data_IF_772671226054
#
_entry.id   IF_772671226054
#
_cell.length_a   1.000
_cell.length_b   1.000
_cell.length_c   1.000
_cell.angle_alpha   90.00
_cell.angle_beta   90.00
_cell.angle_gamma   90.00
#
_symmetry.space_group_name_H-M   'P 1'
#
loop_
_entity.id
_entity.type
_entity.pdbx_description
1 polymer ?
#
# COMPACT_ATOMS: atom_id res chain seq x y z
N UNK A 1 -10.51 -15.00 -22.25
CA UNK A 1 -11.25 -14.87 -23.65
C UNK A 1 -12.51 -15.30 -23.02
N UNK A 2 -13.44 -14.40 -23.23
CA UNK A 2 -15.00 -14.82 -23.23
C UNK A 2 -15.70 -15.40 -23.65
N UNK A 3 -15.88 -16.52 -24.32
CA UNK A 3 -16.17 -17.44 -25.40
C UNK A 3 -17.94 -17.06 -24.52
N UNK A 4 -18.20 -16.38 -25.54
CA UNK A 4 -20.09 -16.31 -25.14
C UNK A 4 -20.65 -17.16 -26.04
N UNK A 5 -20.25 -18.73 -25.61
CA UNK A 5 -21.52 -19.49 -26.39
C UNK A 5 -22.79 -19.38 -26.21
N UNK A 6 -23.67 -19.50 -26.58
CA UNK A 6 -25.41 -19.33 -26.23
C UNK A 6 -25.30 -20.19 -25.35
N UNK A 7 -25.79 -20.01 -24.35
CA UNK A 7 -25.93 -20.73 -22.88
C UNK A 7 -25.12 -20.65 -21.49
N UNK A 8 -24.09 -19.93 -22.09
CA UNK A 8 -22.86 -19.95 -20.48
C UNK A 8 -23.30 -18.39 -20.71
N UNK A 9 -23.80 -18.09 -19.32
CA UNK A 9 -23.46 -16.94 -18.23
C UNK A 9 -22.79 -17.02 -16.96
N UNK A 10 -21.73 -15.68 -17.32
CA UNK A 10 -20.85 -15.18 -16.70
C UNK A 10 -21.51 -15.00 -15.28
N UNK A 11 -21.42 -16.02 -13.70
CA UNK A 11 -22.53 -15.17 -12.56
C UNK A 11 -21.46 -14.19 -12.01
N UNK A 12 -20.72 -14.27 -11.46
CA UNK A 12 -19.24 -13.90 -11.50
C UNK A 12 -18.24 -13.60 -11.40
N UNK A 13 -17.13 -12.84 -10.98
CA UNK A 13 -15.84 -12.84 -11.93
C UNK A 13 -14.53 -12.32 -10.50
N UNK A 14 -14.01 -12.95 -9.99
CA UNK A 14 -13.28 -12.20 -9.02
C UNK A 14 -12.26 -11.01 -9.37
N UNK A 15 -12.14 -10.77 -11.00
CA UNK A 15 -11.46 -9.23 -11.31
C UNK A 15 -12.56 -8.05 -10.68
N UNK A 16 -13.81 -8.28 -11.16
CA UNK A 16 -14.55 -7.28 -10.32
C UNK A 16 -14.68 -7.00 -8.82
N UNK A 17 -14.53 -7.97 -8.04
CA UNK A 17 -13.98 -7.59 -6.89
C UNK A 17 -12.76 -7.17 -6.26
N UNK A 18 -11.90 -7.16 -6.94
CA UNK A 18 -10.68 -6.57 -7.15
C UNK A 18 -10.07 -4.88 -6.80
N UNK A 19 -9.96 -4.84 -5.92
CA UNK A 19 -9.72 -3.51 -5.14
C UNK A 19 -8.65 -3.07 -6.06
N UNK A 20 -7.72 -3.05 -6.47
CA UNK A 20 -6.23 -2.83 -6.71
C UNK A 20 -5.47 -4.00 -7.43
N UNK A 21 -5.60 -3.30 -8.41
CA UNK A 21 -5.04 -4.23 -9.83
C UNK A 21 -3.42 -3.59 -9.91
N UNK A 22 -2.27 -4.20 -9.96
CA UNK A 22 -0.80 -3.24 -10.15
C UNK A 22 -0.62 -3.74 -11.50
N UNK A 23 -0.46 -2.33 -12.19
CA UNK A 23 0.51 -2.90 -13.92
C UNK A 23 1.32 -1.04 -14.55
N UNK A 24 1.49 -1.41 -15.48
CA UNK A 24 2.49 -0.03 -15.97
C UNK A 24 1.36 0.58 -16.90
N UNK A 25 1.21 1.40 -17.08
CA UNK A 25 0.47 2.68 -17.69
C UNK A 25 1.72 3.29 -18.91
N UNK A 26 1.12 2.59 -20.13
CA UNK A 26 2.48 2.87 -21.33
C UNK A 26 1.74 4.18 -21.92
N UNK A 27 2.71 5.21 -21.81
CA UNK A 27 2.99 6.39 -22.02
C UNK A 27 3.72 6.65 -23.13
N UNK A 28 4.89 5.91 -23.10
CA UNK A 28 5.86 6.18 -24.27
C UNK A 28 5.68 6.12 -25.46
N UNK A 29 4.77 5.27 -25.84
CA UNK A 29 4.22 5.08 -27.07
C UNK A 29 3.34 5.90 -27.84
N UNK A 30 3.09 7.29 -26.92
CA UNK A 30 2.43 8.02 -27.17
C UNK A 30 1.48 8.24 -28.10
N UNK A 31 0.47 6.93 -27.86
CA UNK A 31 -0.93 6.02 -28.53
C UNK A 31 -1.74 6.83 -27.46
N UNK A 32 -3.00 6.73 -27.96
CA UNK A 32 -4.16 7.15 -27.43
C UNK A 32 -5.17 5.96 -27.79
N UNK A 33 -6.22 5.90 -26.94
CA UNK A 33 -7.61 5.00 -27.57
C UNK A 33 -8.41 5.47 -27.42
N UNK A 34 -8.49 6.68 -27.66
CA UNK A 34 -10.02 7.54 -27.39
C UNK A 34 -9.97 8.52 -26.43
N UNK A 35 -10.68 9.02 -25.70
CA UNK A 35 -11.45 9.81 -24.67
C UNK A 35 -12.63 9.62 -23.52
N UNK A 36 -12.33 9.78 -22.51
CA UNK A 36 -13.02 9.12 -21.62
C UNK A 36 -13.34 10.34 -20.32
N UNK A 37 -14.35 10.99 -20.06
CA UNK A 37 -14.56 11.91 -19.38
C UNK A 37 -13.44 12.99 -19.59
N UNK A 38 -13.07 13.86 -20.85
CA UNK A 38 -11.50 14.40 -20.73
C UNK A 38 -10.65 14.30 -20.38
N UNK A 39 -10.40 12.87 -20.21
CA UNK A 39 -9.05 12.20 -20.04
C UNK A 39 -8.71 11.08 -21.38
N UNK A 40 -7.58 11.55 -22.09
CA UNK A 40 -7.32 10.62 -22.95
C UNK A 40 -7.29 8.90 -22.34
N UNK A 41 -7.23 8.13 -23.02
CA UNK A 41 -7.12 6.62 -22.86
C UNK A 41 -6.14 6.46 -23.24
N UNK A 42 -5.11 5.47 -22.13
CA UNK A 42 -3.99 4.61 -22.55
C UNK A 42 -4.27 3.24 -21.85
N UNK A 43 -2.75 2.50 -22.78
CA UNK A 43 -3.26 0.85 -22.34
C UNK A 43 -2.17 0.79 -21.17
N UNK A 44 -3.08 0.18 -20.29
CA UNK A 44 -2.45 0.11 -18.88
C UNK A 44 -2.22 -1.77 -19.30
N UNK A 45 -0.59 -2.38 -18.76
CA UNK A 45 -0.50 -3.71 -18.91
C UNK A 45 -0.51 -4.16 -17.13
N UNK A 46 -1.56 -4.98 -16.84
CA UNK A 46 -1.60 -5.26 -15.45
C UNK A 46 0.05 -6.25 -15.76
N UNK A 47 -0.24 -6.36 -14.63
CA UNK A 47 1.45 -7.38 -13.70
C UNK A 47 1.29 -8.83 -13.76
N UNK A 48 0.14 -9.16 -13.76
CA UNK A 48 -0.90 -10.39 -13.75
C UNK A 48 -1.26 -10.84 -15.46
N UNK A 49 -0.28 -11.76 -15.63
CA UNK A 49 -0.28 -11.63 -17.35
C UNK A 49 -1.65 -12.60 -17.76
N UNK A 50 -2.35 -13.43 -17.08
CA UNK A 50 -3.59 -13.81 -17.14
C UNK A 50 -4.68 -12.67 -17.51
N UNK A 51 -4.56 -11.12 -17.02
CA UNK A 51 -5.24 -10.53 -17.37
C UNK A 51 -4.96 -9.57 -18.47
N UNK A 52 -6.05 -9.18 -19.56
CA UNK A 52 -5.35 -8.69 -20.84
C UNK A 52 -5.71 -7.43 -20.51
N UNK A 53 -4.80 -6.50 -21.45
CA UNK A 53 -5.08 -5.04 -21.37
C UNK A 53 -5.95 -4.23 -21.55
N UNK A 54 -5.69 -3.33 -20.28
CA UNK A 54 -6.65 -2.36 -20.09
C UNK A 54 -6.24 -1.49 -20.99
N UNK A 55 -7.66 0.00 -20.83
CA UNK A 55 -7.86 1.12 -20.88
C UNK A 55 -8.13 1.64 -20.12
N UNK A 56 -7.05 2.82 -19.37
CA UNK A 56 -6.79 3.68 -18.17
C UNK A 56 -6.85 4.76 -18.76
N UNK A 57 -7.76 6.30 -18.44
CA UNK A 57 -8.24 7.19 -18.47
C UNK A 57 -7.03 8.17 -17.48
N UNK A 58 -6.25 8.50 -17.99
CA UNK A 58 -5.05 9.92 -17.44
C UNK A 58 -5.16 10.89 -18.25
N UNK A 59 -5.01 12.14 -17.67
CA UNK A 59 -4.59 13.37 -17.68
C UNK A 59 -3.04 13.23 -17.43
N UNK A 60 -2.10 13.86 -18.70
CA UNK A 60 -0.67 14.34 -18.96
C UNK A 60 -0.69 15.56 -18.01
N UNK A 61 0.22 15.38 -16.80
CA UNK A 61 0.42 17.24 -16.47
C UNK A 61 0.83 17.95 -17.17
N UNK A 62 1.08 19.09 -18.03
CA UNK A 62 1.12 20.24 -18.30
C UNK A 62 2.97 20.59 -17.87
N UNK A 63 3.65 19.95 -18.04
CA UNK A 63 4.98 20.31 -17.34
C UNK A 63 5.66 20.55 -18.93
N UNK A 64 6.68 22.24 -18.41
CA UNK A 64 7.32 22.57 -19.95
C UNK A 64 7.81 21.06 -20.60
N UNK A 65 7.75 19.97 -19.55
CA UNK A 65 9.06 19.14 -20.55
C UNK A 65 8.02 17.84 -20.46
N UNK A 66 6.68 17.85 -21.73
CA UNK A 66 5.91 16.41 -21.85
C UNK A 66 7.05 15.48 -21.46
N UNK A 67 7.20 14.54 -20.64
CA UNK A 67 7.99 13.29 -20.70
C UNK A 67 7.27 12.27 -20.45
N UNK A 68 7.05 11.59 -21.89
CA UNK A 68 6.19 10.32 -21.63
C UNK A 68 6.67 9.35 -21.29
N UNK A 69 6.69 9.39 -19.94
CA UNK A 69 8.00 8.68 -19.44
C UNK A 69 6.50 7.24 -18.88
N UNK A 70 6.48 5.44 -19.08
CA UNK A 70 5.90 5.03 -18.53
C UNK A 70 5.42 5.10 -16.89
N UNK A 71 4.52 5.02 -15.87
CA UNK A 71 4.04 4.82 -14.64
C UNK A 71 3.85 3.95 -14.40
N UNK A 72 4.25 3.65 -13.06
CA UNK A 72 3.90 1.93 -12.30
C UNK A 72 2.44 2.62 -11.57
N UNK A 73 0.83 2.16 -11.96
CA UNK A 73 -0.26 2.66 -11.42
C UNK A 73 -0.95 1.29 -11.04
N UNK A 74 -1.87 1.49 -9.95
CA UNK A 74 -3.00 0.94 -9.59
C UNK A 74 -4.32 1.11 -9.94
N UNK A 75 -4.83 0.28 -10.60
CA UNK A 75 -6.33 0.44 -10.79
C UNK A 75 -7.02 -0.37 -10.48
N UNK A 76 -8.23 -0.26 -10.97
CA UNK A 76 -9.74 -1.33 -10.94
C UNK A 76 -10.51 -1.41 -11.81
N UNK A 77 -10.98 -2.80 -12.16
CA UNK A 77 -11.50 -3.04 -13.43
C UNK A 77 -13.15 -1.93 -13.26
N UNK A 78 -13.85 -1.69 -14.07
CA UNK A 78 -14.77 -0.78 -14.68
C UNK A 78 -15.81 -1.77 -15.61
N UNK A 79 -15.41 -1.77 -16.49
CA UNK A 79 -16.39 -2.58 -17.43
C UNK A 79 -15.12 -3.08 -18.76
N UNK A 80 -16.38 -4.13 -19.27
CA UNK A 80 -15.41 -4.59 -20.95
C UNK A 80 -16.66 -4.72 -21.86
N UNK A 81 -17.01 -3.33 -22.22
CA UNK A 81 -18.12 -3.47 -23.75
C UNK A 81 -17.33 -3.71 -24.72
N UNK A 82 -16.04 -3.64 -25.31
CA UNK A 82 -14.89 -3.17 -26.58
C UNK A 82 -13.87 -4.40 -26.28
N UNK A 83 -13.04 -4.14 -27.87
CA UNK A 83 -12.06 -5.12 -27.63
C UNK A 83 -11.10 -5.18 -26.11
N UNK A 84 -10.41 -3.92 -25.51
CA UNK A 84 -9.88 -4.05 -24.07
C UNK A 84 -11.31 -3.55 -23.50
N UNK A 85 -10.98 -4.42 -22.08
CA UNK A 85 -11.83 -3.95 -20.65
C UNK A 85 -11.20 -2.06 -20.53
N UNK A 86 -12.20 -1.91 -20.15
CA UNK A 86 -11.61 -0.64 -18.96
C UNK A 86 -11.65 -0.23 -17.78
N UNK A 87 -10.58 -0.04 -17.18
CA UNK A 87 -10.31 0.31 -15.46
C UNK A 87 -10.25 1.77 -15.52
N UNK A 88 -10.12 2.00 -13.89
CA UNK A 88 -10.36 3.42 -13.28
C UNK A 88 -9.08 3.40 -12.28
N UNK A 89 -8.70 4.05 -13.15
CA UNK A 89 -7.14 4.74 -12.01
C UNK A 89 -7.63 4.84 -10.55
N UNK A 90 -6.63 3.99 -9.51
CA UNK A 90 -6.92 4.46 -8.32
C UNK A 90 -5.74 5.21 -7.49
N UNK A 91 -4.31 5.01 -7.95
CA UNK A 91 -3.46 5.57 -7.52
C UNK A 91 -1.92 5.60 -8.80
N UNK A 92 -1.27 6.52 -8.88
CA UNK A 92 -0.06 6.62 -9.40
C UNK A 92 1.34 6.79 -8.71
N UNK A 93 1.65 5.03 -8.61
CA UNK A 93 2.52 5.13 -7.55
C UNK A 93 3.99 5.94 -8.51
N UNK A 94 4.40 6.36 -9.89
CA UNK A 94 5.29 6.46 -10.29
C UNK A 94 6.20 6.15 -11.13
N UNK A 95 7.29 7.16 -11.98
CA UNK A 95 7.94 6.94 -12.75
C UNK A 95 8.67 4.78 -12.97
N UNK A 96 8.32 4.41 -13.82
CA UNK A 96 8.73 3.09 -14.18
C UNK A 96 10.65 3.27 -13.95
N UNK A 97 11.47 4.24 -14.13
CA UNK A 97 12.53 4.54 -13.97
C UNK A 97 13.33 4.86 -12.73
N UNK A 98 12.27 4.82 -11.92
CA UNK A 98 12.75 5.25 -10.07
C UNK A 98 12.55 4.02 -9.90
N UNK A 99 13.50 3.88 -9.26
CA UNK A 99 13.62 2.35 -8.19
C UNK A 99 12.74 2.08 -6.82
N UNK A 100 12.61 3.33 -6.43
CA UNK A 100 11.65 3.37 -4.78
C UNK A 100 10.56 3.32 -5.52
N UNK A 101 9.73 3.51 -6.69
CA UNK A 101 8.70 3.60 -7.01
C UNK A 101 8.49 2.31 -7.62
N UNK A 102 9.29 1.70 -7.99
CA UNK A 102 9.54 0.01 -8.38
C UNK A 102 9.21 -0.60 -7.08
N UNK A 103 9.91 -0.64 -5.90
CA UNK A 103 9.71 -1.39 -4.69
C UNK A 103 8.59 -1.15 -4.02
N UNK A 104 7.84 -0.16 -4.37
CA UNK A 104 6.46 0.04 -3.99
C UNK A 104 5.50 -0.50 -5.25
N UNK A 105 5.65 -0.43 -6.23
CA UNK A 105 4.76 -1.04 -6.73
C UNK A 105 4.63 -2.96 -6.91
N UNK A 106 6.02 -3.54 -6.60
CA UNK A 106 6.30 -5.11 -6.30
C UNK A 106 5.81 -4.87 -4.98
N UNK A 107 5.32 -4.34 -4.16
CA UNK A 107 4.53 -4.59 -2.54
C UNK A 107 3.23 -4.84 -3.18
N UNK A 108 2.68 -4.32 -3.88
CA UNK A 108 1.05 -4.20 -4.72
C UNK A 108 1.02 -5.89 -5.81
N UNK A 109 1.98 -5.56 -6.58
CA UNK A 109 2.40 -7.09 -6.93
C UNK A 109 1.72 -8.51 -6.02
N UNK A 110 2.82 -8.73 -4.88
CA UNK A 110 2.19 -9.17 -3.54
C UNK A 110 1.19 -9.11 -3.02
N UNK A 111 0.61 -7.98 -3.34
CA UNK A 111 -0.98 -8.22 -2.65
C UNK A 111 -0.64 -7.15 -1.01
N UNK A 112 0.78 -6.60 -0.88
CA UNK A 112 1.33 -6.10 0.41
C UNK A 112 0.06 -4.99 0.37
N UNK A 113 -0.40 -4.20 -0.55
CA UNK A 113 -1.29 -2.99 -0.87
C UNK A 113 -0.49 -1.70 0.11
N UNK A 114 0.34 -1.89 0.78
CA UNK A 114 1.63 -1.03 1.64
C UNK A 114 2.26 0.00 0.56
N UNK A 115 2.26 1.38 0.93
CA UNK A 115 3.05 2.40 0.57
C UNK A 115 4.25 2.94 1.11
N UNK A 116 5.31 2.81 0.78
CA UNK A 116 6.45 3.10 1.57
C UNK A 116 6.86 4.95 1.01
N UNK A 117 5.98 5.39 0.65
CA UNK A 117 6.16 6.45 0.55
C UNK A 117 5.69 7.37 1.55
N UNK A 118 6.57 8.21 2.18
CA UNK A 118 6.55 9.33 3.28
C UNK A 118 4.99 9.87 3.48
N UNK A 119 5.07 10.35 4.80
CA UNK A 119 4.11 10.65 6.02
C UNK A 119 3.45 12.23 4.85
N UNK A 120 2.03 12.37 4.40
CA UNK A 120 1.48 13.46 3.59
C UNK A 120 2.17 14.60 4.56
N UNK A 121 1.95 15.65 4.24
CA UNK A 121 2.52 16.58 4.78
C UNK A 121 1.71 16.95 5.78
N UNK A 122 0.10 16.81 5.80
CA UNK A 122 -0.77 16.75 7.12
C UNK A 122 -0.48 15.90 7.93
N UNK A 123 0.01 15.04 7.42
CA UNK A 123 0.01 13.56 8.85
C UNK A 123 1.33 14.05 8.91
N UNK A 124 2.66 14.39 8.72
CA UNK A 124 3.57 15.03 9.64
C UNK A 124 3.45 16.35 10.44
N UNK A 125 2.73 17.12 10.27
CA UNK A 125 2.50 18.31 10.79
C UNK A 125 1.27 17.86 12.11
N UNK A 126 0.87 17.17 11.99
CA UNK A 126 -0.35 16.44 12.84
C UNK A 126 0.68 15.92 14.06
N UNK A 127 1.74 14.42 13.52
CA UNK A 127 2.81 14.27 14.46
C UNK A 127 3.34 15.42 15.27
N UNK A 128 3.28 16.54 14.76
CA UNK A 128 4.44 17.31 15.38
C UNK A 128 3.30 18.32 16.50
N UNK A 129 2.54 18.40 16.46
CA UNK A 129 1.36 19.16 17.03
C UNK A 129 1.56 19.01 18.41
N UNK A 130 1.68 17.64 19.23
CA UNK A 130 1.88 16.52 20.07
C UNK A 130 3.06 16.67 20.93
N UNK A 131 3.16 16.75 22.13
CA UNK A 131 4.21 15.92 22.70
C UNK A 131 4.62 14.16 22.99
N UNK A 132 5.44 13.43 22.80
CA UNK A 132 5.16 12.43 23.08
C UNK A 132 4.71 11.76 24.16
N UNK A 133 4.61 12.68 25.74
CA UNK A 133 4.55 12.48 26.35
C UNK A 133 2.17 12.86 26.61
N UNK A 134 2.14 13.83 25.51
CA UNK A 134 0.76 14.15 25.37
C UNK A 134 0.36 12.90 24.57
N UNK A 135 0.58 12.34 23.69
CA UNK A 135 0.67 11.08 22.72
C UNK A 135 0.34 9.82 23.65
N UNK A 136 1.24 10.13 24.68
CA UNK A 136 1.08 8.72 25.32
C UNK A 136 -0.05 8.64 26.61
N UNK A 137 -0.49 9.98 27.13
CA UNK A 137 -1.53 10.27 28.15
C UNK A 137 -3.01 10.09 27.45
N UNK A 138 -2.84 10.51 26.09
CA UNK A 138 -4.61 10.55 25.28
C UNK A 138 -4.85 8.82 24.98
N UNK A 139 -3.40 7.79 24.72
CA UNK A 139 -3.40 6.54 24.07
C UNK A 139 -3.71 5.75 25.54
N UNK A 140 -3.77 6.24 26.51
CA UNK A 140 -3.96 5.05 27.72
C UNK A 140 -5.39 5.98 28.57
N UNK A 141 -5.72 7.26 28.32
CA UNK A 141 -6.82 7.67 28.39
C UNK A 141 -8.02 6.84 27.08
N UNK A 142 -7.65 7.00 25.89
CA UNK A 142 -8.75 6.28 25.38
C UNK A 142 -8.62 4.95 25.33
N UNK A 143 -7.87 3.92 26.03
CA UNK A 143 -7.60 2.58 25.81
C UNK A 143 -7.36 2.15 27.62
N UNK A 144 -8.25 2.18 28.51
CA UNK A 144 -7.97 1.77 30.03
C UNK A 144 -7.56 0.27 30.26
N UNK A 145 -7.83 -0.28 29.24
CA UNK A 145 -6.96 -1.65 29.34
C UNK A 145 -5.69 -1.44 28.76
N UNK A 146 -4.65 -0.60 28.43
CA UNK A 146 -3.61 -0.90 28.15
C UNK A 146 -2.76 -0.62 29.47
N UNK A 147 -1.87 -1.24 29.83
CA UNK A 147 -0.89 -0.94 31.36
C UNK A 147 0.55 -0.69 30.80
N UNK A 148 1.03 0.54 31.62
CA UNK A 148 2.05 1.08 31.29
C UNK A 148 3.12 0.47 32.30
N UNK A 149 4.21 -0.29 31.89
CA UNK A 149 4.87 -0.51 32.80
C UNK A 149 6.42 0.00 32.67
N UNK A 150 6.81 1.32 32.04
CA UNK A 150 8.06 1.97 32.13
C UNK A 150 8.49 2.61 33.34
N UNK A 151 7.50 2.48 34.33
CA UNK A 151 8.30 3.09 35.89
C UNK A 151 8.28 2.17 36.58
N UNK A 152 7.71 0.98 36.48
CA UNK A 152 8.15 -0.07 37.41
C UNK A 152 8.21 -1.05 37.00
N UNK A 153 9.15 -2.19 35.70
CA UNK A 153 9.24 -2.79 35.23
C UNK A 153 10.32 -2.53 35.05
N UNK A 154 11.82 -3.38 35.54
CA UNK A 154 13.33 -3.44 34.73
C UNK A 154 12.64 -4.48 33.51
N UNK A 155 12.39 -3.37 32.06
CA UNK A 155 12.58 -4.50 30.46
C UNK A 155 14.11 -4.41 30.05
N UNK A 156 14.48 -5.20 29.37
CA UNK A 156 15.85 -5.19 28.42
C UNK A 156 14.98 -6.10 27.61
N UNK A 157 16.29 -5.14 26.73
CA UNK A 157 16.37 -6.55 25.08
C UNK A 157 17.47 -7.01 25.12
N UNK A 158 17.24 -8.35 24.61
CA UNK A 158 19.01 -9.08 24.27
C UNK A 158 19.22 -9.51 22.63
N UNK A 159 19.65 -8.60 22.20
CA UNK A 159 19.82 -8.20 21.03
C UNK A 159 21.28 -8.19 20.44
N UNK A 160 21.68 -8.54 18.92
CA UNK A 160 23.27 -8.44 19.04
C UNK A 160 23.89 -7.24 19.03
N UNK A 161 25.05 -6.82 18.76
CA UNK A 161 26.11 -5.81 18.95
C UNK A 161 25.21 -5.10 17.75
N UNK A 162 24.97 -3.81 17.90
CA UNK A 162 24.70 -3.21 16.64
C UNK A 162 23.20 -3.63 15.87
N UNK A 163 22.49 -3.72 16.80
CA UNK A 163 21.01 -4.03 16.19
C UNK A 163 20.42 -2.28 16.09
N UNK A 164 19.64 -2.10 15.14
CA UNK A 164 18.83 -0.52 15.38
C UNK A 164 17.69 -1.06 16.05
N UNK A 165 17.41 -2.37 15.70
CA UNK A 165 15.36 -2.55 15.81
C UNK A 165 15.20 -3.31 16.72
N UNK A 166 14.55 -3.08 17.35
CA UNK A 166 14.39 -3.99 18.97
C UNK A 166 12.80 -3.82 19.13
N UNK A 167 12.56 -5.47 18.18
CA UNK A 167 11.08 -5.74 18.71
C UNK A 167 10.59 -6.66 19.52
N UNK A 168 11.45 -7.07 20.02
CA UNK A 168 11.13 -8.18 21.62
C UNK A 168 12.26 -7.45 22.50
N UNK A 169 11.34 -7.44 23.67
CA UNK A 169 12.08 -7.24 25.19
C UNK A 169 11.70 -8.20 26.23
N UNK A 170 12.25 -8.73 27.31
CA UNK A 170 11.93 -9.13 28.64
C UNK A 170 11.70 -8.81 29.80
N UNK A 171 11.06 -8.94 30.87
CA UNK A 171 11.62 -8.57 32.31
C UNK A 171 11.35 -9.99 33.19
N UNK A 172 11.95 -10.00 33.95
CA UNK A 172 12.10 -10.92 35.35
C UNK A 172 11.74 -10.09 36.45
N UNK A 173 10.86 -10.72 36.91
CA UNK A 173 10.04 -10.09 38.54
C UNK A 173 10.43 -11.24 39.35
N UNK A 174 10.97 -11.41 40.46
CA UNK A 174 10.76 -12.14 41.45
C UNK A 174 9.34 -11.83 42.45
N UNK A 175 8.67 -12.55 42.41
CA UNK A 175 7.24 -13.13 43.06
C UNK A 175 7.24 -13.24 44.61
N UNK A 176 8.26 -14.10 44.84
CA UNK A 176 7.92 -15.46 46.03
C UNK A 176 9.37 -15.66 46.49
N UNK A 177 9.64 -16.28 47.58
CA UNK A 177 11.18 -16.95 47.87
C UNK A 177 11.62 -17.72 47.15
N UNK A 178 10.66 -18.57 45.95
CA UNK A 178 11.04 -19.70 45.04
C UNK A 178 10.66 -19.57 43.48
N UNK A 179 9.72 -18.43 43.31
CA UNK A 179 9.38 -18.04 41.99
C UNK A 179 9.80 -16.78 41.39
N UNK A 180 9.19 -16.92 39.81
CA UNK A 180 9.89 -15.49 39.08
C UNK A 180 8.74 -15.55 38.04
N UNK A 181 8.42 -14.62 37.68
CA UNK A 181 7.52 -13.66 36.76
C UNK A 181 8.13 -13.70 35.30
N UNK A 182 8.51 -14.48 34.33
CA UNK A 182 9.21 -13.99 32.97
C UNK A 182 7.76 -13.56 32.18
N UNK A 183 7.91 -12.07 31.84
CA UNK A 183 7.09 -11.62 30.73
C UNK A 183 8.20 -11.08 29.35
N UNK A 184 7.15 -11.55 28.41
CA UNK A 184 7.70 -11.28 26.81
C UNK A 184 6.64 -10.30 26.26
N UNK A 185 7.18 -8.92 25.98
CA UNK A 185 7.14 -7.67 25.21
C UNK A 185 7.44 -7.87 24.02
N UNK A 186 5.93 -7.95 22.83
CA UNK A 186 6.03 -7.58 21.45
C UNK A 186 6.07 -6.50 20.65
N UNK A 187 6.79 -5.95 19.95
CA UNK A 187 6.48 -4.31 19.59
C UNK A 187 5.36 -5.05 18.42
N UNK A 188 4.06 -4.08 18.68
CA UNK A 188 2.96 -3.94 17.68
C UNK A 188 3.03 -3.01 16.97
N UNK A 189 2.88 -3.04 15.78
CA UNK A 189 3.50 -2.30 14.72
C UNK A 189 2.25 -2.43 13.49
#
# INVERSE_FOLDING_TARGET
TFITSPGIKIINSIIRHMTTIPGVLILSAKKTYGVYKDKLLYQCIPDDNRLPTFLVPYKLKSDFKKQYVNKYVTFRYETWCNKHPSGRLTNVLGDVSNLETFYEYQLYCKSLNYSIQNFTRVTANKLKEKTEQEFISLILERNPKIRDYRENTNIFCIDPIGSADFDDALSITKTDETGYKIAVYIANV
#
